data_IF_079405097509
#
_entry.id   IF_079405097509
#
_cell.length_a   1.000
_cell.length_b   1.000
_cell.length_c   1.000
_cell.angle_alpha   90.00
_cell.angle_beta   90.00
_cell.angle_gamma   90.00
#
_symmetry.space_group_name_H-M   'P 1'
#
loop_
_entity.id
_entity.type
_entity.pdbx_description
1 polymer ?
#
# COMPACT_ATOMS: atom_id res chain seq x y z
N UNK A 1 -47.24 -15.62 -9.60
CA UNK A 1 -47.22 -16.68 -9.68
C UNK A 1 -46.28 -16.93 -8.57
N UNK A 2 -46.14 -17.65 -7.42
CA UNK A 2 -45.26 -17.79 -6.65
C UNK A 2 -44.26 -18.79 -7.19
N UNK A 3 -42.95 -18.95 -6.71
CA UNK A 3 -42.16 -20.05 -6.83
C UNK A 3 -42.43 -20.80 -6.45
N UNK A 4 -42.23 -22.40 -6.99
CA UNK A 4 -42.20 -23.92 -6.19
C UNK A 4 -40.96 -23.94 -5.89
N UNK A 5 -41.18 -25.09 -4.72
CA UNK A 5 -40.16 -24.84 -3.67
C UNK A 5 -39.38 -26.22 -4.57
N UNK A 6 -38.21 -26.38 -4.32
CA UNK A 6 -37.65 -27.17 -4.69
C UNK A 6 -37.73 -28.62 -4.44
N UNK A 7 -37.77 -28.27 -2.98
CA UNK A 7 -38.57 -30.12 -2.31
C UNK A 7 -39.88 -30.20 -3.30
N UNK A 8 -40.59 -29.33 -3.80
CA UNK A 8 -41.98 -29.74 -4.52
C UNK A 8 -41.70 -30.46 -5.40
N UNK A 9 -40.65 -29.54 -6.54
CA UNK A 9 -40.75 -29.51 -8.26
C UNK A 9 -39.99 -31.43 -7.79
N UNK A 10 -39.06 -31.93 -6.61
CA UNK A 10 -38.61 -33.20 -6.59
C UNK A 10 -39.17 -34.43 -6.77
N UNK A 11 -40.50 -33.89 -5.94
CA UNK A 11 -41.49 -34.33 -4.97
C UNK A 11 -42.49 -34.78 -6.60
N UNK A 12 -42.51 -33.85 -7.46
CA UNK A 12 -43.37 -34.17 -8.88
C UNK A 12 -43.02 -34.87 -10.11
N UNK A 13 -41.20 -34.91 -9.73
CA UNK A 13 -40.61 -36.15 -10.60
C UNK A 13 -40.91 -37.00 -10.26
N UNK A 14 -40.42 -37.34 -9.13
CA UNK A 14 -40.69 -38.82 -7.53
C UNK A 14 -41.70 -39.21 -8.60
N UNK A 15 -43.16 -38.45 -8.04
CA UNK A 15 -44.42 -39.33 -8.03
C UNK A 15 -44.82 -39.92 -9.78
N UNK A 16 -44.19 -38.74 -10.75
CA UNK A 16 -44.30 -39.53 -12.04
C UNK A 16 -43.44 -40.47 -12.50
N UNK A 17 -42.25 -40.26 -11.83
CA UNK A 17 -41.34 -42.15 -11.92
C UNK A 17 -41.84 -42.83 -11.40
N UNK A 18 -42.67 -42.82 -10.42
CA UNK A 18 -43.76 -44.08 -9.82
C UNK A 18 -44.88 -44.53 -10.78
N UNK A 19 -45.22 -43.66 -11.56
CA UNK A 19 -46.11 -44.00 -12.51
C UNK A 19 -47.43 -43.09 -12.11
N UNK A 20 -47.59 -42.25 -11.36
CA UNK A 20 -48.63 -41.27 -11.13
C UNK A 20 -48.70 -40.51 -12.29
N UNK A 21 -50.43 -40.48 -12.48
CA UNK A 21 -50.74 -39.79 -13.52
C UNK A 21 -50.87 -37.92 -13.08
N UNK A 22 -50.07 -37.10 -14.27
CA UNK A 22 -50.44 -35.81 -13.83
C UNK A 22 -51.64 -35.00 -13.10
N UNK A 23 -52.73 -35.56 -13.11
CA UNK A 23 -53.71 -35.22 -12.30
C UNK A 23 -53.88 -35.58 -11.23
N UNK A 24 -53.39 -37.02 -10.60
CA UNK A 24 -53.00 -37.55 -9.41
C UNK A 24 -51.97 -36.74 -8.61
N UNK A 25 -50.82 -36.55 -9.30
CA UNK A 25 -49.75 -35.51 -8.62
C UNK A 25 -50.16 -34.07 -8.32
N UNK A 26 -51.35 -33.44 -9.41
CA UNK A 26 -51.44 -31.90 -8.83
C UNK A 26 -52.19 -31.86 -7.76
N UNK A 27 -53.04 -32.97 -7.41
CA UNK A 27 -54.07 -33.38 -6.28
C UNK A 27 -52.75 -33.41 -5.14
N UNK A 28 -52.27 -34.25 -5.02
CA UNK A 28 -51.11 -34.70 -4.14
C UNK A 28 -50.39 -33.91 -3.56
N UNK A 29 -50.11 -32.83 -4.56
CA UNK A 29 -48.51 -31.76 -5.03
C UNK A 29 -49.37 -30.53 -4.22
N UNK A 30 -50.28 -29.96 -4.82
CA UNK A 30 -51.22 -29.17 -4.65
C UNK A 30 -50.67 -27.93 -5.45
N UNK A 31 -49.99 -28.39 -6.57
CA UNK A 31 -49.02 -27.77 -7.87
C UNK A 31 -50.29 -27.64 -9.27
N UNK A 32 -50.90 -26.85 -10.01
CA UNK A 32 -51.48 -26.91 -11.16
C UNK A 32 -51.19 -28.04 -12.05
N UNK A 33 -51.97 -28.34 -12.56
CA UNK A 33 -51.49 -29.58 -13.69
C UNK A 33 -51.02 -28.80 -14.83
N UNK A 34 -51.19 -27.48 -15.26
CA UNK A 34 -50.29 -27.04 -16.21
C UNK A 34 -48.64 -26.64 -15.61
N UNK A 35 -48.71 -26.32 -14.38
CA UNK A 35 -47.06 -26.70 -13.84
C UNK A 35 -46.31 -27.93 -13.77
N UNK A 36 -47.32 -28.82 -13.37
CA UNK A 36 -46.87 -30.42 -13.23
C UNK A 36 -46.17 -30.50 -14.78
N UNK A 37 -47.03 -30.31 -15.24
CA UNK A 37 -46.62 -30.70 -17.04
C UNK A 37 -45.54 -29.99 -17.32
N UNK A 38 -45.10 -28.42 -17.24
CA UNK A 38 -44.45 -27.53 -17.72
C UNK A 38 -43.02 -28.35 -17.04
N UNK A 39 -43.41 -28.06 -15.82
CA UNK A 39 -41.50 -28.89 -14.68
C UNK A 39 -41.67 -30.50 -15.52
N UNK A 40 -42.61 -31.23 -15.52
CA UNK A 40 -42.13 -32.22 -16.35
C UNK A 40 -40.95 -32.71 -17.67
N UNK A 41 -41.88 -31.73 -18.76
CA UNK A 41 -41.46 -31.35 -19.98
C UNK A 41 -39.92 -30.65 -20.07
N UNK A 42 -39.85 -30.04 -18.66
CA UNK A 42 -38.52 -29.26 -18.61
C UNK A 42 -37.49 -30.29 -17.88
N UNK A 43 -37.96 -30.86 -17.17
CA UNK A 43 -36.96 -32.21 -16.71
C UNK A 43 -36.49 -33.28 -17.61
N UNK A 44 -37.77 -33.37 -18.82
CA UNK A 44 -37.31 -34.69 -19.72
C UNK A 44 -36.01 -34.15 -20.58
N UNK A 45 -35.93 -32.67 -20.68
CA UNK A 45 -35.37 -31.85 -21.85
C UNK A 45 -33.87 -31.66 -21.00
N UNK A 46 -33.61 -31.03 -19.75
CA UNK A 46 -32.16 -30.54 -18.88
C UNK A 46 -32.04 -31.76 -18.34
N UNK A 47 -32.84 -32.49 -17.75
CA UNK A 47 -32.43 -33.72 -16.50
C UNK A 47 -32.76 -33.16 -15.03
N UNK A 48 -33.06 -31.65 -14.95
CA UNK A 48 -32.54 -31.12 -13.75
C UNK A 48 -33.97 -29.98 -13.33
N UNK A 49 -34.70 -29.68 -12.24
CA UNK A 49 -35.64 -29.29 -11.66
C UNK A 49 -35.06 -27.82 -11.06
N UNK A 50 -33.81 -27.45 -10.79
CA UNK A 50 -33.51 -25.91 -11.09
C UNK A 50 -33.87 -25.05 -11.93
N UNK A 51 -34.49 -23.69 -11.33
CA UNK A 51 -34.59 -23.06 -12.35
C UNK A 51 -33.31 -22.30 -13.34
N UNK A 52 -34.08 -21.95 -14.51
CA UNK A 52 -32.81 -21.84 -15.28
C UNK A 52 -32.78 -20.27 -15.06
N UNK A 53 -31.39 -20.22 -15.19
CA UNK A 53 -30.27 -19.00 -15.36
C UNK A 53 -31.61 -18.01 -16.21
N UNK A 54 -32.04 -16.78 -15.91
CA UNK A 54 -32.90 -16.28 -16.16
C UNK A 54 -31.74 -15.59 -17.22
N UNK A 55 -32.25 -14.90 -18.45
CA UNK A 55 -31.45 -13.93 -19.76
C UNK A 55 -31.13 -12.73 -19.18
N UNK A 56 -31.80 -12.14 -18.49
CA UNK A 56 -31.35 -10.97 -17.85
C UNK A 56 -31.39 -9.28 -18.46
N UNK A 57 -31.26 -9.00 -18.30
CA UNK A 57 -31.42 -7.59 -19.16
C UNK A 57 -30.00 -6.96 -20.01
N UNK A 58 -30.29 -7.54 -21.43
CA UNK A 58 -29.26 -7.69 -22.00
C UNK A 58 -28.24 -5.96 -21.56
N UNK A 59 -26.18 -6.15 -21.99
CA UNK A 59 -25.52 -5.49 -21.63
C UNK A 59 -25.30 -4.43 -22.48
N UNK A 60 -25.34 -3.02 -22.42
CA UNK A 60 -25.23 -1.64 -23.42
C UNK A 60 -24.01 -2.16 -24.24
N UNK A 61 -23.03 -2.72 -23.15
CA UNK A 61 -21.28 -2.17 -23.56
C UNK A 61 -21.55 -3.89 -24.74
N UNK A 62 -21.08 -3.85 -25.88
CA UNK A 62 -20.59 -5.12 -26.52
C UNK A 62 -19.21 -5.83 -25.83
N UNK A 63 -18.80 -6.73 -26.90
CA UNK A 63 -17.49 -7.16 -26.30
C UNK A 63 -16.38 -6.41 -27.00
N UNK A 64 -16.66 -6.42 -27.98
CA UNK A 64 -15.93 -4.77 -28.66
C UNK A 64 -15.21 -4.10 -27.94
N UNK A 65 -16.52 -3.10 -26.97
CA UNK A 65 -16.71 -2.01 -26.53
C UNK A 65 -15.59 -2.24 -24.91
N UNK A 66 -15.86 -3.22 -24.44
CA UNK A 66 -15.46 -4.08 -22.99
C UNK A 66 -13.83 -4.40 -23.68
N UNK A 67 -13.50 -4.83 -24.75
CA UNK A 67 -12.22 -4.83 -25.08
C UNK A 67 -11.62 -3.46 -25.42
N UNK A 68 -12.23 -2.75 -26.29
CA UNK A 68 -11.51 -1.54 -26.03
C UNK A 68 -11.49 -0.55 -25.13
N UNK A 69 -12.12 -0.11 -23.86
CA UNK A 69 -12.04 0.28 -22.58
C UNK A 69 -10.98 -0.63 -21.81
N UNK A 70 -10.77 -1.64 -21.91
CA UNK A 70 -9.55 -2.67 -21.39
C UNK A 70 -8.33 -1.94 -21.94
N UNK A 71 -8.08 -2.21 -23.39
CA UNK A 71 -6.91 -1.46 -24.04
C UNK A 71 -6.68 -0.25 -23.85
N UNK A 72 -7.32 1.01 -23.73
CA UNK A 72 -7.46 2.39 -23.42
C UNK A 72 -7.14 2.52 -22.15
N UNK A 73 -7.49 2.08 -21.00
CA UNK A 73 -6.86 1.54 -19.89
C UNK A 73 -5.71 1.27 -19.83
N UNK A 74 -5.13 -0.06 -20.29
CA UNK A 74 -4.18 -0.54 -20.27
C UNK A 74 -2.75 0.25 -20.82
N UNK A 75 -3.61 1.29 -22.09
CA UNK A 75 -2.21 2.69 -22.21
C UNK A 75 -2.02 3.73 -21.53
N UNK A 76 -3.04 3.78 -20.82
CA UNK A 76 -3.11 4.80 -20.10
C UNK A 76 -3.70 4.36 -18.46
N UNK A 77 -2.93 4.24 -16.97
CA UNK A 77 -3.63 3.63 -16.14
C UNK A 77 -3.88 5.20 -15.15
N UNK A 78 -3.87 6.22 -15.87
CA UNK A 78 -4.29 7.07 -14.91
C UNK A 78 -5.98 8.05 -15.37
N UNK A 79 -6.35 7.44 -16.34
CA UNK A 79 -7.04 7.91 -16.90
C UNK A 79 -8.77 7.39 -16.02
N UNK A 80 -9.20 8.84 -15.71
CA UNK A 80 -10.61 8.60 -15.64
C UNK A 80 -12.10 7.91 -15.86
N UNK A 81 -12.69 7.13 -14.99
CA UNK A 81 -13.78 6.35 -15.91
C UNK A 81 -15.08 7.32 -16.57
N UNK A 82 -14.82 8.61 -16.25
CA UNK A 82 -15.58 9.95 -17.14
C UNK A 82 -14.89 9.56 -18.68
N UNK A 83 -13.49 10.07 -18.40
CA UNK A 83 -12.63 10.38 -19.18
C UNK A 83 -12.92 8.92 -20.46
N UNK A 84 -12.41 8.02 -19.87
CA UNK A 84 -12.91 6.35 -20.84
C UNK A 84 -13.93 6.43 -21.37
N UNK A 85 -15.72 7.27 -20.45
CA UNK A 85 -16.65 7.10 -21.33
C UNK A 85 -17.28 7.80 -22.20
N UNK A 86 -16.12 9.21 -22.15
CA UNK A 86 -15.99 10.32 -23.27
C UNK A 86 -15.48 9.61 -24.23
N UNK A 87 -14.33 8.88 -24.31
CA UNK A 87 -13.52 8.32 -25.33
C UNK A 87 -14.41 7.27 -25.96
N UNK A 88 -15.19 6.21 -25.07
CA UNK A 88 -15.89 5.35 -25.58
C UNK A 88 -16.98 5.90 -26.62
N UNK A 89 -17.68 6.96 -26.05
CA UNK A 89 -18.68 7.62 -27.11
C UNK A 89 -18.29 8.37 -28.30
N UNK A 90 -17.28 8.83 -28.33
CA UNK A 90 -16.32 9.32 -29.30
C UNK A 90 -15.85 8.26 -30.42
N UNK A 91 -15.46 7.13 -29.76
CA UNK A 91 -15.20 5.88 -30.85
C UNK A 91 -15.72 5.08 -31.38
N UNK A 92 -16.79 4.86 -30.64
CA UNK A 92 -17.74 3.64 -30.83
C UNK A 92 -19.23 4.15 -30.94
N UNK A 93 -19.61 5.51 -30.54
CA UNK A 93 -20.40 5.96 -30.53
C UNK A 93 -21.60 5.52 -28.93
N UNK A 94 -21.11 4.90 -28.36
CA UNK A 94 -21.92 4.43 -27.21
C UNK A 94 -21.55 4.87 -25.97
N UNK A 95 -22.82 5.72 -25.74
CA UNK A 95 -22.67 6.71 -24.72
C UNK A 95 -23.07 5.79 -23.27
N UNK A 96 -22.50 5.69 -22.28
CA UNK A 96 -22.54 5.04 -20.92
C UNK A 96 -22.07 5.88 -20.08
N UNK A 97 -22.60 5.74 -18.82
CA UNK A 97 -22.34 6.02 -17.40
C UNK A 97 -20.63 5.64 -16.96
N UNK A 98 -19.90 6.79 -16.34
CA UNK A 98 -18.62 6.09 -15.61
C UNK A 98 -18.86 4.87 -14.69
N UNK A 99 -20.08 4.96 -14.26
CA UNK A 99 -20.10 3.46 -13.07
C UNK A 99 -20.08 2.10 -14.22
N UNK A 100 -20.62 1.99 -15.38
CA UNK A 100 -20.87 1.56 -16.30
C UNK A 100 -19.51 0.70 -16.94
N UNK A 101 -18.40 1.86 -17.17
CA UNK A 101 -16.81 1.36 -16.88
C UNK A 101 -16.30 0.95 -16.01
N UNK A 102 -16.85 1.44 -15.43
CA UNK A 102 -16.02 0.48 -13.65
C UNK A 102 -16.27 -0.56 -13.32
N UNK A 103 -17.29 -0.78 -13.35
CA UNK A 103 -18.16 -2.19 -13.41
C UNK A 103 -17.91 -3.28 -15.01
N UNK A 104 -17.40 -2.69 -16.11
CA UNK A 104 -16.55 -3.07 -17.32
C UNK A 104 -15.32 -3.76 -16.61
N UNK A 105 -14.09 -2.83 -16.23
CA UNK A 105 -12.67 -2.68 -15.64
C UNK A 105 -12.96 -4.11 -14.52
N UNK A 106 -13.36 -3.54 -13.68
CA UNK A 106 -13.72 -4.57 -12.25
C UNK A 106 -13.80 -6.23 -13.09
N UNK A 107 -14.48 -6.16 -13.99
CA UNK A 107 -14.92 -7.72 -14.50
C UNK A 107 -13.80 -7.75 -15.45
N UNK A 108 -13.21 -7.08 -15.77
CA UNK A 108 -11.55 -7.55 -16.49
C UNK A 108 -10.17 -7.39 -15.39
N UNK A 109 -10.70 -7.48 -14.12
CA UNK A 109 -9.48 -7.15 -13.16
C UNK A 109 -8.83 -6.08 -13.22
N UNK A 110 -9.04 -5.01 -13.32
CA UNK A 110 -8.82 -4.08 -13.44
C UNK A 110 -9.74 -3.22 -12.07
N UNK A 111 -9.13 -2.91 -11.40
CA UNK A 111 -9.56 -2.26 -10.02
C UNK A 111 -8.74 -0.87 -9.53
N UNK A 112 -9.56 0.50 -9.09
CA UNK A 112 -8.95 1.05 -8.50
C UNK A 112 -8.37 1.56 -7.62
N UNK A 113 -6.87 1.73 -7.36
CA UNK A 113 -5.84 1.77 -6.41
C UNK A 113 -5.11 2.67 -6.14
N UNK A 114 -5.03 3.32 -5.22
CA UNK A 114 -4.06 4.65 -4.72
C UNK A 114 -2.83 3.70 -5.45
N UNK A 115 -2.23 4.83 -6.08
CA UNK A 115 -1.26 4.89 -6.73
C UNK A 115 -0.01 4.61 -5.45
N UNK A 116 1.58 3.42 -5.74
CA UNK A 116 2.30 3.88 -4.70
C UNK A 116 2.77 4.94 -4.87
N UNK A 117 3.02 5.93 -4.00
CA UNK A 117 4.78 6.77 -4.01
C UNK A 117 5.74 6.50 -3.71
N UNK A 118 6.38 6.40 -4.87
CA UNK A 118 7.85 6.51 -4.91
C UNK A 118 8.63 7.46 -5.28
N UNK A 119 10.03 7.80 -5.01
CA UNK A 119 10.90 8.25 -5.39
C UNK A 119 10.94 8.44 -6.77
N UNK A 120 10.89 9.43 -7.86
CA UNK A 120 11.37 9.18 -9.60
C UNK A 120 13.34 8.56 -9.72
N UNK A 121 13.37 7.47 -9.65
CA UNK A 121 14.53 7.09 -9.94
C UNK A 121 15.38 7.32 -11.30
N UNK A 122 16.25 7.93 -11.85
CA UNK A 122 16.93 8.12 -12.99
C UNK A 122 17.47 6.72 -13.48
N UNK A 123 17.61 6.51 -14.81
CA UNK A 123 18.05 5.03 -15.01
C UNK A 123 19.44 4.84 -14.69
N UNK A 124 20.33 5.52 -14.62
CA UNK A 124 21.94 5.50 -13.92
C UNK A 124 21.92 5.40 -12.17
N UNK A 125 20.81 5.56 -11.49
CA UNK A 125 20.76 5.49 -10.35
C UNK A 125 20.24 3.80 -9.67
N UNK A 126 19.15 3.88 -10.66
CA UNK A 126 18.67 2.59 -10.98
C UNK A 126 19.62 1.21 -10.81
N UNK A 127 20.36 1.58 -12.31
CA UNK A 127 21.86 0.60 -12.04
C UNK A 127 22.90 0.68 -11.44
N UNK A 128 22.77 1.72 -10.38
CA UNK A 128 23.72 1.58 -9.46
C UNK A 128 22.94 0.93 -7.79
N UNK A 129 21.52 1.09 -7.72
CA UNK A 129 21.32 -0.03 -6.81
C UNK A 129 20.70 -0.66 -7.15
N UNK A 130 20.88 -1.61 -8.49
CA UNK A 130 21.31 -2.98 -8.63
C UNK A 130 22.07 -3.48 -8.66
N UNK A 131 23.44 -2.85 -8.83
CA UNK A 131 24.85 -3.28 -8.41
C UNK A 131 25.07 -3.72 -7.48
N UNK A 132 24.91 -2.52 -6.08
CA UNK A 132 24.71 -2.60 -5.15
C UNK A 132 23.85 -3.46 -4.61
N UNK A 133 22.54 -3.69 -4.93
CA UNK A 133 21.61 -5.48 -4.82
C UNK A 133 22.39 -6.68 -4.81
N UNK A 134 22.74 -6.88 -6.23
CA UNK A 134 23.63 -8.42 -6.15
C UNK A 134 24.75 -8.22 -5.44
N UNK A 135 25.69 -6.95 -5.01
CA UNK A 135 27.42 -6.85 -4.49
C UNK A 135 26.48 -7.52 -3.32
N UNK A 136 25.22 -6.96 -2.36
CA UNK A 136 25.07 -7.59 -1.08
C UNK A 136 23.98 -8.91 -0.93
N UNK A 137 24.00 -9.17 -2.19
CA UNK A 137 22.55 -10.01 -2.33
C UNK A 137 23.50 -11.62 -1.66
N UNK A 138 24.05 -11.91 -1.50
CA UNK A 138 24.86 -13.15 -0.46
C UNK A 138 25.33 -12.85 0.80
N UNK A 139 25.23 -11.50 1.26
CA UNK A 139 25.60 -11.40 2.63
C UNK A 139 24.64 -11.70 3.60
N UNK A 140 25.20 -12.65 4.69
CA UNK A 140 24.33 -13.52 5.68
C UNK A 140 24.11 -12.71 6.68
N UNK A 141 23.43 -13.26 8.04
CA UNK A 141 22.92 -12.60 9.10
C UNK A 141 24.02 -11.67 9.52
N UNK A 142 24.83 -12.77 10.17
CA UNK A 142 26.64 -11.96 10.66
C UNK A 142 26.87 -11.11 9.75
N UNK A 143 27.07 -10.94 8.63
CA UNK A 143 27.56 -9.64 8.07
C UNK A 143 26.58 -8.39 8.43
N UNK A 144 25.32 -8.38 8.29
CA UNK A 144 24.52 -7.55 8.62
C UNK A 144 24.75 -7.37 9.35
N UNK A 145 24.84 -7.92 10.83
CA UNK A 145 24.88 -7.39 12.00
C UNK A 145 26.54 -6.68 12.08
N UNK A 146 27.06 -6.54 11.70
CA UNK A 146 28.29 -5.62 11.04
C UNK A 146 28.09 -4.19 10.78
N UNK A 147 27.08 -3.88 10.69
CA UNK A 147 26.13 -2.71 10.20
C UNK A 147 25.60 -1.45 10.99
N UNK A 148 26.33 -0.40 11.16
CA UNK A 148 26.06 0.71 11.94
C UNK A 148 25.09 1.74 10.74
N UNK A 149 23.77 1.14 11.18
CA UNK A 149 23.06 2.29 9.98
C UNK A 149 22.81 3.69 11.27
N UNK A 150 22.82 4.61 10.69
CA UNK A 150 22.64 5.80 10.93
C UNK A 150 22.15 6.63 9.55
N UNK A 151 21.08 7.67 10.25
CA UNK A 151 20.58 8.64 9.49
C UNK A 151 19.77 9.49 10.31
N UNK A 152 19.09 10.98 9.36
CA UNK A 152 18.72 11.96 10.27
C UNK A 152 16.94 11.78 10.54
N UNK A 153 16.44 12.60 11.24
CA UNK A 153 15.33 12.23 10.99
C UNK A 153 14.40 13.66 11.30
N UNK A 154 13.59 14.34 11.19
CA UNK A 154 12.40 15.26 11.86
C UNK A 154 11.73 14.82 12.44
N UNK A 155 10.97 15.00 13.48
CA UNK A 155 9.63 15.22 14.41
C UNK A 155 9.13 16.49 14.90
N UNK A 156 7.79 16.54 13.86
CA UNK A 156 6.83 17.69 13.95
C UNK A 156 6.14 16.96 15.30
N UNK A 157 5.77 18.35 15.88
CA UNK A 157 5.04 18.52 17.26
C UNK A 157 3.68 18.58 16.17
N UNK A 158 3.09 19.35 16.36
CA UNK A 158 2.11 20.04 15.44
C UNK A 158 2.11 19.72 14.30
N UNK A 159 1.85 18.38 13.16
CA UNK A 159 1.74 18.10 11.82
C UNK A 159 1.68 16.68 11.69
N UNK A 160 -0.10 16.29 11.86
CA UNK A 160 -0.46 14.93 11.32
C UNK A 160 -0.19 14.79 9.95
N UNK A 161 0.55 14.09 9.17
CA UNK A 161 0.43 14.62 7.48
C UNK A 161 -0.74 13.29 7.26
N UNK A 162 -1.25 12.91 8.23
CA UNK A 162 -2.05 11.31 7.75
C UNK A 162 -3.38 12.72 7.91
N UNK A 163 -4.48 12.10 7.38
CA UNK A 163 -5.93 12.39 7.20
C UNK A 163 -6.67 12.46 8.73
N UNK A 164 -6.71 12.78 9.03
CA UNK A 164 -7.51 12.41 10.92
C UNK A 164 -8.95 12.63 9.99
N UNK A 165 -9.61 10.71 10.25
CA UNK A 165 -11.01 10.73 10.01
C UNK A 165 -11.90 11.52 11.81
N UNK A 166 -12.54 12.41 11.48
CA UNK A 166 -13.94 12.52 11.97
C UNK A 166 -15.20 11.94 11.93
N UNK A 167 -15.50 11.37 12.93
CA UNK A 167 -17.29 11.20 12.91
C UNK A 167 -17.97 12.19 13.27
N UNK A 168 -18.93 12.77 11.85
CA UNK A 168 -20.22 13.91 12.53
C UNK A 168 -21.28 13.80 11.63
N UNK A 169 -22.42 14.66 12.08
CA UNK A 169 -23.78 14.90 10.95
C UNK A 169 -23.04 15.62 10.28
N UNK A 170 -24.51 15.83 9.30
CA UNK A 170 -24.51 16.49 7.98
C UNK A 170 -24.38 18.41 8.81
N UNK A 171 -24.11 19.21 8.46
CA UNK A 171 -23.91 20.59 8.72
C UNK A 171 -22.49 20.39 10.20
N UNK A 172 -22.12 19.81 10.97
CA UNK A 172 -21.28 19.86 11.75
C UNK A 172 -20.03 19.64 11.23
N UNK A 173 -19.61 20.72 10.12
CA UNK A 173 -18.08 20.58 9.72
C UNK A 173 -17.65 21.63 10.31
N UNK A 174 -17.89 22.51 10.94
CA UNK A 174 -17.06 23.23 11.34
C UNK A 174 -17.16 23.53 13.14
N UNK A 175 -17.84 22.72 13.53
CA UNK A 175 -17.41 22.64 14.93
C UNK A 175 -16.34 22.34 15.21
N UNK A 176 -15.49 22.84 16.72
CA UNK A 176 -14.68 23.24 16.55
C UNK A 176 -13.68 21.52 17.14
N UNK A 177 -14.98 20.53 17.62
CA UNK A 177 -14.07 19.48 17.69
C UNK A 177 -14.38 18.46 16.86
N UNK A 178 -14.89 18.74 15.41
CA UNK A 178 -14.43 18.15 14.28
C UNK A 178 -13.95 18.90 13.06
N UNK A 179 -13.17 19.58 13.84
CA UNK A 179 -12.12 20.25 13.08
C UNK A 179 -10.43 20.20 13.26
N UNK A 180 -9.77 19.56 12.52
CA UNK A 180 -8.39 19.22 12.86
C UNK A 180 -7.52 20.79 13.17
N UNK A 181 -6.94 21.30 14.02
CA UNK A 181 -6.30 22.53 14.72
C UNK A 181 -4.97 22.45 13.72
N UNK A 182 -4.67 23.57 13.07
CA UNK A 182 -3.52 23.67 12.51
C UNK A 182 -3.10 25.47 12.76
N UNK A 183 -1.72 25.22 12.77
CA UNK A 183 -0.80 26.29 13.55
C UNK A 183 -0.41 26.90 12.45
N UNK A 184 0.06 28.31 12.33
CA UNK A 184 0.10 29.03 11.12
C UNK A 184 1.97 28.90 11.05
N UNK A 185 2.13 29.16 12.29
CA UNK A 185 3.84 28.69 12.28
C UNK A 185 4.35 27.53 12.89
N UNK A 186 4.72 26.65 12.23
CA UNK A 186 5.04 25.27 12.94
C UNK A 186 5.24 24.81 13.93
N UNK A 187 4.66 24.06 14.66
CA UNK A 187 4.06 24.32 16.45
C UNK A 187 5.34 23.49 16.87
N UNK A 188 6.76 24.23 16.52
CA UNK A 188 8.01 23.01 16.52
C UNK A 188 8.12 21.55 15.82
N UNK A 189 9.48 21.62 15.57
CA UNK A 189 10.22 20.37 15.21
C UNK A 189 11.54 20.07 15.64
N UNK A 190 11.63 18.87 16.09
CA UNK A 190 13.12 18.48 16.93
C UNK A 190 13.85 17.33 15.30
N UNK A 191 15.06 18.20 15.04
CA UNK A 191 15.80 17.25 14.20
C UNK A 191 16.71 16.39 14.81
N UNK A 192 17.03 15.38 14.93
CA UNK A 192 17.53 14.22 15.02
C UNK A 192 18.13 13.24 14.47
N UNK A 193 19.70 13.49 14.90
CA UNK A 193 20.72 11.96 14.20
C UNK A 193 20.19 10.99 15.37
N UNK A 194 20.66 9.83 14.89
CA UNK A 194 20.71 8.25 15.44
C UNK A 194 21.26 7.17 14.76
N UNK A 195 21.98 6.28 15.59
CA UNK A 195 21.74 5.36 15.14
C UNK A 195 21.40 3.77 15.55
N UNK A 196 21.49 3.10 14.55
CA UNK A 196 20.96 1.42 15.19
C UNK A 196 21.79 0.35 14.47
N UNK A 197 21.98 -1.02 15.11
CA UNK A 197 22.41 -2.33 14.51
C UNK A 197 21.52 -3.03 15.11
N UNK A 198 21.78 -4.55 14.78
CA UNK A 198 20.93 -5.21 14.65
C UNK A 198 21.37 -6.08 16.54
N UNK A 199 22.37 -5.41 16.82
CA UNK A 199 22.58 -6.10 18.34
C UNK A 199 22.06 -5.01 19.37
N UNK A 200 21.51 -3.74 19.08
CA UNK A 200 20.98 -3.23 19.72
C UNK A 200 21.18 -1.62 18.96
N UNK A 201 20.78 -0.19 19.99
CA UNK A 201 20.42 0.94 19.59
C UNK A 201 21.78 1.30 19.87
N UNK A 202 22.16 2.91 19.19
CA UNK A 202 23.02 3.37 19.62
C UNK A 202 22.54 4.70 19.97
N UNK A 203 23.26 5.76 20.11
CA UNK A 203 23.11 7.60 20.20
C UNK A 203 22.18 8.10 19.63
N UNK A 204 21.49 8.54 20.39
CA UNK A 204 20.59 9.40 19.89
C UNK A 204 20.78 11.18 20.10
N UNK A 205 20.70 11.78 18.85
CA UNK A 205 21.59 13.19 19.18
C UNK A 205 20.55 14.43 18.80
N UNK A 206 20.07 15.16 19.36
CA UNK A 206 19.45 16.39 19.17
C UNK A 206 20.68 17.28 18.26
N UNK A 207 19.95 17.87 17.39
CA UNK A 207 20.35 19.20 16.10
C UNK A 207 19.97 20.10 16.30
N UNK A 208 20.59 20.79 16.73
CA UNK A 208 20.35 22.30 17.03
C UNK A 208 20.78 23.22 15.63
N UNK A 209 19.52 23.68 14.82
CA UNK A 209 19.60 24.56 13.88
C UNK A 209 20.07 23.51 12.35
N UNK A 210 20.49 23.98 11.66
CA UNK A 210 21.28 23.55 10.19
C UNK A 210 22.38 22.41 10.74
N UNK A 211 22.44 20.86 10.47
CA UNK A 211 23.16 20.24 10.54
C UNK A 211 24.68 20.72 9.05
N UNK A 212 25.39 21.40 9.70
CA UNK A 212 26.54 21.07 8.47
C UNK A 212 27.52 19.94 8.66
N UNK A 213 28.76 20.04 7.67
CA UNK A 213 29.85 18.79 7.58
C UNK A 213 30.36 19.24 8.83
N UNK A 214 30.51 20.12 8.94
CA UNK A 214 31.72 20.12 10.35
C UNK A 214 31.21 19.23 11.96
N UNK A 215 29.65 19.73 11.55
CA UNK A 215 28.84 19.51 13.02
C UNK A 215 28.55 18.25 12.97
N UNK A 216 28.53 17.35 11.49
CA UNK A 216 28.10 16.29 11.04
C UNK A 216 29.97 15.65 11.44
N UNK A 217 30.80 15.78 11.63
CA UNK A 217 32.07 15.37 11.65
C UNK A 217 32.13 15.47 13.13
N UNK A 218 31.89 16.24 14.22
CA UNK A 218 31.74 16.08 15.65
C UNK A 218 30.32 14.63 15.96
N UNK A 219 29.43 15.02 15.26
CA UNK A 219 28.68 13.59 15.20
C UNK A 219 29.30 12.34 15.29
N UNK A 220 30.06 12.58 14.09
CA UNK A 220 31.02 10.97 14.11
C UNK A 220 31.76 10.34 14.61
N UNK A 221 32.34 11.53 15.60
CA UNK A 221 33.95 11.51 16.16
C UNK A 221 33.56 11.04 18.02
N UNK A 222 32.30 11.70 18.15
CA UNK A 222 31.63 11.74 19.59
C UNK A 222 30.39 10.73 19.74
N UNK A 223 29.91 10.19 18.86
CA UNK A 223 28.69 9.78 18.70
C UNK A 223 28.66 8.57 17.62
N UNK A 224 28.65 8.54 16.27
CA UNK A 224 28.39 7.27 15.76
C UNK A 224 29.80 6.35 15.74
N UNK A 225 31.04 6.53 15.69
CA UNK A 225 32.64 6.00 15.78
C UNK A 225 32.21 4.84 17.13
N UNK A 226 32.10 6.01 18.26
CA UNK A 226 32.09 5.29 19.54
C UNK A 226 30.66 4.57 19.65
N UNK A 227 29.71 4.55 19.22
CA UNK A 227 28.37 3.68 19.36
C UNK A 227 28.88 2.34 18.63
N UNK A 228 28.90 2.97 17.41
CA UNK A 228 29.95 1.39 16.73
C UNK A 228 30.66 0.55 16.90
N UNK A 229 31.84 1.01 17.72
CA UNK A 229 32.59 0.27 18.49
C UNK A 229 32.05 -0.50 19.69
N UNK A 230 31.28 0.44 20.28
CA UNK A 230 30.40 -0.23 21.71
C UNK A 230 29.63 -1.63 21.53
N UNK A 231 28.81 -1.49 20.31
CA UNK A 231 27.53 -2.53 19.68
C UNK A 231 28.17 -3.47 19.21
N UNK A 232 28.99 -3.30 17.74
CA UNK A 232 29.26 -4.37 17.04
C UNK A 232 30.73 -4.96 17.20
N UNK A 233 32.03 -3.68 17.55
CA UNK A 233 33.51 -3.73 17.81
C UNK A 233 33.75 -3.58 16.59
N UNK A 234 35.24 -4.06 16.50
CA UNK A 234 36.05 -3.10 15.23
C UNK A 234 35.84 -3.81 13.92
N UNK A 235 34.59 -4.39 13.48
CA UNK A 235 34.16 -5.09 12.43
C UNK A 235 33.17 -4.44 11.57
N UNK A 236 33.21 -3.25 12.44
CA UNK A 236 32.25 -2.24 12.49
C UNK A 236 31.89 -1.33 11.00
N UNK A 237 30.70 -1.65 10.22
CA UNK A 237 30.73 -1.12 8.80
C UNK A 237 29.81 -0.04 9.04
N UNK A 238 30.03 1.25 8.85
CA UNK A 238 29.51 2.33 9.18
C UNK A 238 28.44 2.99 8.02
N UNK A 239 27.16 2.82 7.76
CA UNK A 239 26.27 3.40 6.56
C UNK A 239 25.70 4.55 7.13
N UNK A 240 25.93 5.45 5.95
CA UNK A 240 25.50 6.75 5.85
C UNK A 240 24.60 7.11 4.55
N UNK A 241 24.18 7.85 4.33
CA UNK A 241 23.85 8.20 2.75
C UNK A 241 24.94 9.20 2.22
N UNK A 242 24.03 9.30 1.08
CA UNK A 242 25.05 10.17 -0.18
C UNK A 242 24.57 12.19 -0.29
N UNK A 243 24.04 12.41 0.98
CA UNK A 243 24.19 14.03 1.41
C UNK A 243 25.11 14.74 0.99
N UNK A 244 25.07 15.78 0.63
CA UNK A 244 26.37 16.91 0.37
C UNK A 244 27.27 16.62 1.75
N UNK A 245 26.65 16.90 2.72
CA UNK A 245 27.13 17.25 3.95
C UNK A 245 28.05 15.81 4.31
N UNK A 246 27.51 14.71 4.46
CA UNK A 246 28.14 13.12 4.75
C UNK A 246 28.97 12.87 2.93
N UNK A 247 29.17 13.50 1.83
CA UNK A 247 30.52 13.84 0.37
C UNK A 247 31.23 14.53 0.89
N UNK A 248 31.10 15.42 1.72
CA UNK A 248 31.99 16.48 1.85
C UNK A 248 33.44 16.14 2.03
N UNK A 249 34.43 16.88 1.50
CA UNK A 249 35.86 16.37 1.71
C UNK A 249 36.84 16.31 2.99
N UNK A 250 35.97 16.87 4.05
CA UNK A 250 36.51 16.75 5.40
C UNK A 250 35.59 15.57 6.35
N UNK A 251 34.50 15.38 5.25
CA UNK A 251 34.39 13.98 6.22
C UNK A 251 34.78 12.67 5.53
N UNK A 252 35.06 12.65 3.72
CA UNK A 252 35.42 11.72 2.96
C UNK A 252 37.33 11.45 3.39
N UNK A 253 37.97 12.33 4.13
CA UNK A 253 39.07 12.57 4.58
C UNK A 253 39.15 12.20 5.74
N UNK A 254 38.23 12.16 6.91
CA UNK A 254 38.60 11.72 8.62
C UNK A 254 37.83 10.15 8.55
N UNK A 255 36.65 9.72 7.21
CA UNK A 255 36.30 8.36 7.25
C UNK A 255 37.41 7.36 6.49
N UNK A 256 37.96 7.89 5.75
CA UNK A 256 39.55 7.30 5.10
C UNK A 256 40.43 6.85 5.90
N UNK A 257 40.57 8.39 6.71
CA UNK A 257 41.64 7.51 7.81
C UNK A 257 41.56 6.76 8.60
N UNK A 258 40.03 6.62 9.15
CA UNK A 258 39.24 5.67 9.79
C UNK A 258 39.37 4.20 9.54
N UNK A 259 39.40 4.12 8.09
CA UNK A 259 39.44 2.59 7.59
C UNK A 259 40.61 2.70 7.54
N UNK A 260 41.78 3.25 7.08
CA UNK A 260 43.26 3.26 6.95
C UNK A 260 43.62 2.34 8.60
N UNK A 261 43.22 3.09 9.62
CA UNK A 261 43.20 2.73 11.27
C UNK A 261 42.56 1.14 11.51
N UNK A 262 42.05 0.73 10.22
CA UNK A 262 41.07 -0.07 10.94
C UNK A 262 40.34 -0.11 11.89
N UNK A 263 39.51 1.50 12.21
CA UNK A 263 38.62 1.32 13.14
C UNK A 263 36.96 0.83 12.50
N UNK A 264 37.33 1.50 11.21
CA UNK A 264 35.30 0.76 10.92
C UNK A 264 35.66 0.59 9.43
N UNK A 265 34.73 0.07 8.44
CA UNK A 265 35.06 0.33 7.21
C UNK A 265 33.51 0.95 6.81
N UNK A 266 33.66 1.65 5.32
CA UNK A 266 32.27 2.39 5.23
C UNK A 266 31.52 2.04 3.83
N UNK A 267 30.71 1.39 4.25
CA UNK A 267 29.65 1.61 3.21
C UNK A 267 29.36 2.24 1.99
N UNK A 268 29.32 1.37 1.02
CA UNK A 268 28.89 2.08 -0.19
C UNK A 268 27.90 2.29 -0.20
N UNK A 269 27.14 3.38 -0.82
CA UNK A 269 25.68 3.41 -0.39
C UNK A 269 25.20 3.94 -1.94
N UNK A 270 23.87 3.29 -2.48
CA UNK A 270 23.32 3.59 -3.75
C UNK A 270 22.48 4.90 -3.19
N UNK A 271 22.70 5.71 -4.33
CA UNK A 271 21.57 7.17 -4.89
C UNK A 271 20.58 6.93 -4.44
N UNK A 272 19.56 7.73 -4.13
CA UNK A 272 18.07 7.61 -3.43
C UNK A 272 17.86 6.52 -3.14
N UNK A 273 17.97 5.84 -2.04
CA UNK A 273 17.71 4.64 -1.87
C UNK A 273 17.20 4.63 0.19
N UNK A 274 16.55 5.42 0.35
CA UNK A 274 15.79 5.64 1.73
C UNK A 274 15.10 3.99 2.20
N UNK A 275 14.81 3.46 1.16
CA UNK A 275 14.04 2.38 1.22
C UNK A 275 14.99 0.83 1.56
N UNK A 276 16.15 0.89 1.55
CA UNK A 276 17.27 0.38 2.00
C UNK A 276 17.28 0.51 3.46
N UNK A 277 17.32 1.62 4.13
CA UNK A 277 17.97 2.05 5.24
C UNK A 277 17.08 1.09 6.57
N UNK A 278 17.63 0.19 6.99
CA UNK A 278 16.57 -0.14 7.99
C UNK A 278 15.99 0.63 9.18
N UNK A 279 17.16 2.22 9.72
CA UNK A 279 16.18 2.92 10.50
C UNK A 279 15.51 3.80 9.81
N UNK A 280 14.71 3.39 9.08
CA UNK A 280 13.42 4.44 8.55
C UNK A 280 12.34 3.52 8.91
N UNK A 281 12.38 2.39 9.61
CA UNK A 281 11.87 1.63 10.00
C UNK A 281 11.32 1.77 11.20
N UNK A 282 12.82 1.94 12.23
CA UNK A 282 12.87 2.50 13.64
C UNK A 282 11.86 3.72 13.66
N UNK A 283 12.40 4.86 12.54
CA UNK A 283 12.14 6.16 12.72
C UNK A 283 10.58 6.22 12.55
N UNK A 284 9.50 5.48 11.84
CA UNK A 284 8.22 5.25 11.66
C UNK A 284 7.47 4.77 12.49
N UNK A 285 8.80 3.76 13.13
CA UNK A 285 7.66 3.23 14.55
C UNK A 285 7.50 4.54 15.79
N UNK A 286 8.90 4.92 15.88
CA UNK A 286 8.58 6.13 16.98
C UNK A 286 7.67 7.65 16.53
N UNK A 287 7.49 8.09 15.18
CA UNK A 287 6.93 8.48 14.58
C UNK A 287 5.03 8.21 15.34
N UNK A 288 5.43 6.53 15.35
CA UNK A 288 3.83 6.32 15.76
C UNK A 288 3.07 6.32 17.08
N UNK A 289 4.65 6.12 18.18
CA UNK A 289 4.52 6.38 19.68
C UNK A 289 4.25 7.47 19.90
N UNK A 290 4.95 8.65 18.93
CA UNK A 290 4.98 10.48 18.94
C UNK A 290 3.76 10.90 19.46
N UNK A 291 2.74 10.35 18.12
CA UNK A 291 1.45 10.84 17.70
C UNK A 291 0.29 9.82 19.02
N UNK A 292 0.64 9.07 19.58
CA UNK A 292 -0.15 8.16 20.81
C UNK A 292 0.10 8.85 22.09
N UNK A 293 1.21 9.44 22.36
CA UNK A 293 1.68 10.39 23.70
C UNK A 293 1.46 11.82 23.17
N UNK A 294 1.32 12.19 22.10
CA UNK A 294 0.62 13.82 21.57
C UNK A 294 1.66 14.67 22.73
N UNK A 295 2.66 14.77 22.16
CA UNK A 295 4.15 15.93 23.15
C UNK A 295 3.45 17.49 23.13
N UNK A 296 3.60 18.09 23.34
CA UNK A 296 3.12 19.70 23.61
C UNK A 296 4.15 20.91 23.35
N UNK A 297 5.66 20.23 23.63
CA UNK A 297 6.82 20.63 23.50
C UNK A 297 7.61 20.29 22.79
N UNK A 298 8.93 20.33 22.52
CA UNK A 298 10.23 19.69 21.83
C UNK A 298 10.69 19.58 22.97
N UNK A 299 10.48 19.91 24.13
CA UNK A 299 11.69 19.07 25.01
C UNK A 299 10.60 17.75 26.18
N UNK A 300 9.60 18.07 25.85
CA UNK A 300 8.81 17.14 26.39
C UNK A 300 8.34 15.74 25.37
N UNK A 301 9.41 16.12 23.85
CA UNK A 301 9.29 15.25 22.72
C UNK A 301 10.45 14.87 22.65
N UNK A 302 11.46 15.26 23.92
CA UNK A 302 12.81 14.33 23.44
C UNK A 302 13.00 13.90 24.77
N UNK A 303 11.99 14.60 26.00
CA UNK A 303 12.28 13.25 27.20
C UNK A 303 11.19 11.99 26.84
#
# INVERSE_FOLDING_TARGET
>A
MASLSTATRHKVVLLHQQGLSQTKISKQTGVSRCAVQALLKKHKETGNVEDRRRSGRPRKLSAADERHIKLITLQNRNMSCSAISSELAATTGTLVHPSTVRRSLARSGLHGRVAAKKPYLRRGNKAKRLKYARKHRNWGAEKWKQVLWTDESKFEIFGCSRRQFVRRRAGERYNNECLQATVKHGGGSLNVWGCISANGVGDLVRINGVLNAEKYRQILIHHAIPSGRCIIGPKCILQQDNDTKHTAKVIKNYLQRKEEQEVLEVMVWPPQSPDLKIIKCVWDYMRRQKDVRKPTSTEDLWL
#
